data_IF_842936228022
#
_entry.id   IF_842936228022
#
_cell.length_a   1.000
_cell.length_b   1.000
_cell.length_c   1.000
_cell.angle_alpha   90.00
_cell.angle_beta   90.00
_cell.angle_gamma   90.00
#
_symmetry.space_group_name_H-M   'P 1'
#
loop_
_entity.id
_entity.type
_entity.pdbx_description
1 polymer ?
#
# COMPACT_ATOMS: atom_id res chain seq x y z
N UNK A 1 8.37 -16.67 -5.53
CA UNK A 1 8.31 -14.78 -5.39
C UNK A 1 9.26 -14.10 -4.46
N UNK A 2 9.76 -14.25 -3.69
CA UNK A 2 10.91 -13.84 -3.14
C UNK A 2 12.56 -13.86 -4.11
N UNK A 3 12.00 -14.88 -5.14
CA UNK A 3 13.65 -14.81 -5.99
C UNK A 3 13.60 -13.23 -6.48
N UNK A 4 11.72 -12.97 -7.51
CA UNK A 4 11.67 -11.65 -8.10
C UNK A 4 11.51 -10.45 -7.14
N UNK A 5 11.27 -10.38 -6.07
CA UNK A 5 11.81 -9.37 -5.26
C UNK A 5 13.09 -8.91 -4.78
N UNK A 6 14.14 -9.76 -4.96
CA UNK A 6 15.56 -9.82 -4.72
C UNK A 6 16.34 -9.43 -6.10
N UNK A 7 15.52 -9.26 -7.07
CA UNK A 7 15.95 -9.34 -8.66
C UNK A 7 16.73 -7.48 -8.82
N UNK A 8 17.80 -7.71 -9.19
CA UNK A 8 18.41 -6.48 -9.08
C UNK A 8 17.74 -5.39 -10.08
N UNK A 9 16.93 -6.14 -11.30
CA UNK A 9 16.02 -5.00 -12.13
C UNK A 9 14.74 -4.92 -11.20
N UNK A 10 14.43 -5.44 -10.35
CA UNK A 10 13.41 -5.16 -9.41
C UNK A 10 13.43 -4.22 -8.07
N UNK A 11 14.91 -4.52 -7.68
CA UNK A 11 15.62 -3.38 -7.22
C UNK A 11 15.85 -1.94 -7.62
N UNK A 12 16.12 -2.09 -8.54
CA UNK A 12 16.51 -0.66 -9.56
C UNK A 12 14.84 -0.23 -10.07
N UNK A 13 14.53 -0.78 -10.62
CA UNK A 13 12.96 -0.22 -10.40
C UNK A 13 12.19 0.00 -9.46
N UNK A 14 12.54 -0.29 -8.10
CA UNK A 14 11.96 0.21 -6.93
C UNK A 14 12.55 1.47 -6.80
N UNK A 15 14.11 1.66 -7.18
CA UNK A 15 15.04 2.77 -6.61
C UNK A 15 14.43 3.95 -7.05
N UNK A 16 14.26 3.65 -9.17
CA UNK A 16 14.13 4.65 -10.06
C UNK A 16 12.32 5.64 -9.67
N UNK A 17 11.73 4.49 -9.14
CA UNK A 17 10.24 5.02 -8.62
C UNK A 17 10.43 5.67 -7.69
N UNK A 18 11.15 5.30 -6.54
CA UNK A 18 11.38 5.66 -5.36
C UNK A 18 12.42 7.28 -5.41
N UNK A 19 12.49 7.66 -6.32
CA UNK A 19 13.62 8.66 -6.89
C UNK A 19 12.68 9.42 -7.72
N UNK A 20 11.94 9.19 -8.15
CA UNK A 20 10.90 10.21 -9.24
C UNK A 20 9.99 10.68 -8.23
N UNK A 21 9.83 10.33 -7.01
CA UNK A 21 8.98 11.07 -5.90
C UNK A 21 9.96 12.13 -5.45
N UNK A 22 10.63 12.10 -5.72
CA UNK A 22 11.62 12.94 -4.60
C UNK A 22 11.50 13.36 -3.79
N UNK A 23 11.30 12.40 -2.40
CA UNK A 23 10.68 12.60 -1.01
C UNK A 23 11.71 12.54 -0.22
N UNK A 24 11.65 13.54 0.93
CA UNK A 24 12.53 13.58 1.71
C UNK A 24 13.22 12.36 2.28
N UNK A 25 14.90 12.79 2.21
CA UNK A 25 15.61 11.74 3.43
C UNK A 25 15.19 11.24 4.80
N UNK A 26 14.81 10.05 5.18
CA UNK A 26 14.90 9.15 6.04
C UNK A 26 15.40 9.55 7.56
N UNK A 27 15.35 8.61 8.83
CA UNK A 27 16.16 8.61 9.70
C UNK A 27 17.64 8.98 9.63
N UNK A 28 18.28 8.16 8.85
CA UNK A 28 19.50 8.10 8.68
C UNK A 28 19.97 9.35 7.81
N UNK A 29 19.49 9.99 7.17
CA UNK A 29 19.56 11.54 6.60
C UNK A 29 20.30 11.27 5.15
N UNK A 30 20.57 10.33 4.69
CA UNK A 30 20.82 9.49 3.47
C UNK A 30 19.61 9.98 2.52
N UNK A 31 20.16 10.85 1.24
CA UNK A 31 19.60 11.40 0.24
C UNK A 31 19.55 10.23 -1.25
N UNK A 32 18.90 10.41 -2.25
CA UNK A 32 18.95 10.05 -3.64
C UNK A 32 20.34 10.27 -3.65
N UNK A 33 20.61 11.21 -4.06
CA UNK A 33 22.17 12.18 -4.95
C UNK A 33 23.06 11.78 -3.55
N UNK A 34 23.44 11.47 -2.66
CA UNK A 34 24.33 10.56 -1.34
C UNK A 34 24.30 9.31 -2.21
N UNK A 35 23.56 8.40 -2.23
CA UNK A 35 23.32 7.17 -3.03
C UNK A 35 24.08 7.16 -4.68
N UNK A 36 23.74 8.11 -5.60
CA UNK A 36 24.53 8.20 -6.39
C UNK A 36 25.42 8.50 -6.51
N UNK A 37 26.19 9.23 -5.55
CA UNK A 37 27.88 9.76 -5.07
C UNK A 37 28.51 9.04 -4.97
N UNK A 38 27.97 7.57 -4.05
CA UNK A 38 28.52 6.20 -3.80
C UNK A 38 28.35 5.26 -4.76
N UNK A 39 27.45 5.30 -5.38
CA UNK A 39 27.18 4.11 -6.63
C UNK A 39 25.87 3.50 -6.29
N UNK A 40 24.86 3.51 -6.85
CA UNK A 40 23.98 2.78 -6.95
C UNK A 40 23.79 1.50 -7.24
N UNK A 41 24.72 0.99 -8.23
CA UNK A 41 24.90 -0.82 -8.41
C UNK A 41 25.34 -1.38 -6.61
N UNK A 42 26.36 -0.66 -6.05
CA UNK A 42 27.23 -1.08 -4.89
C UNK A 42 25.60 -1.13 -3.83
N UNK A 43 25.15 -0.08 -4.13
CA UNK A 43 23.92 0.46 -2.86
C UNK A 43 22.78 -1.13 -3.31
N UNK A 44 22.83 -1.34 -4.34
CA UNK A 44 21.56 -2.11 -4.81
C UNK A 44 22.32 -3.44 -4.68
N UNK A 45 23.00 -4.21 -4.51
CA UNK A 45 23.97 -5.30 -4.33
C UNK A 45 23.92 -5.53 -2.94
N UNK A 46 24.45 -4.37 -2.16
CA UNK A 46 24.50 -4.68 -0.83
C UNK A 46 23.03 -4.81 -0.27
N UNK A 47 22.18 -4.47 -0.79
CA UNK A 47 20.75 -4.36 -0.51
C UNK A 47 20.19 -5.89 -0.87
N UNK A 48 20.15 -6.04 -1.94
CA UNK A 48 20.49 -7.18 -2.42
C UNK A 48 20.72 -8.93 -1.44
N UNK A 49 22.03 -8.58 -1.60
CA UNK A 49 22.82 -9.74 -0.10
C UNK A 49 22.25 -9.88 1.09
N UNK A 50 21.76 -8.63 1.68
CA UNK A 50 20.86 -8.45 2.82
C UNK A 50 19.89 -9.07 3.05
N UNK A 51 19.12 -9.29 1.56
CA UNK A 51 17.61 -9.69 1.41
C UNK A 51 17.55 -11.31 1.05
N UNK A 52 18.97 -11.81 0.57
CA UNK A 52 18.98 -12.87 0.22
C UNK A 52 19.34 -14.06 1.13
N UNK A 53 20.56 -13.13 2.59
CA UNK A 53 21.10 -13.50 3.72
C UNK A 53 20.08 -13.43 4.60
N UNK A 54 18.66 -13.01 4.44
CA UNK A 54 18.20 -12.32 5.51
C UNK A 54 18.70 -11.86 6.85
N UNK A 55 19.45 -10.87 6.34
CA UNK A 55 20.20 -10.55 7.66
C UNK A 55 19.51 -8.88 7.25
N UNK A 56 18.59 -8.47 6.50
CA UNK A 56 17.99 -7.24 6.01
C UNK A 56 17.13 -6.55 7.42
N UNK A 57 17.55 -5.79 7.92
CA UNK A 57 16.50 -4.67 8.91
C UNK A 57 15.97 -3.34 8.36
N UNK A 58 15.01 -3.35 8.86
CA UNK A 58 14.43 -2.03 8.25
C UNK A 58 14.62 -1.26 9.23
N UNK A 59 14.95 0.15 9.17
CA UNK A 59 15.15 1.18 9.84
C UNK A 59 13.34 1.75 10.33
N UNK A 60 13.60 2.80 11.31
CA UNK A 60 12.59 3.47 12.15
C UNK A 60 12.13 4.23 11.30
N UNK A 61 11.54 4.68 10.85
CA UNK A 61 10.22 5.63 9.87
C UNK A 61 10.99 7.21 10.95
N UNK A 62 11.67 8.14 9.75
CA UNK A 62 11.37 9.76 10.72
C UNK A 62 10.29 10.05 10.87
N UNK A 63 9.51 10.36 11.87
CA UNK A 63 8.51 11.33 11.86
C UNK A 63 8.45 12.59 11.89
N UNK A 64 7.32 12.97 10.71
CA UNK A 64 7.38 14.53 10.37
C UNK A 64 5.38 14.84 11.13
N UNK A 65 5.76 15.97 11.65
CA UNK A 65 4.55 16.64 12.15
C UNK A 65 4.22 17.72 10.83
N UNK A 66 2.76 17.54 10.19
CA UNK A 66 2.08 18.45 9.27
C UNK A 66 0.80 19.09 9.25
N UNK A 67 0.61 20.32 9.86
CA UNK A 67 -0.12 20.88 10.10
C UNK A 67 -1.60 20.37 9.37
N UNK A 68 -2.62 20.53 9.88
CA UNK A 68 -3.99 20.29 9.33
C UNK A 68 -4.88 21.54 9.48
N UNK A 69 -6.07 21.58 8.80
CA UNK A 69 -6.86 22.83 8.94
C UNK A 69 -7.39 22.68 10.31
N UNK A 70 -8.24 23.50 11.24
CA UNK A 70 -8.83 23.11 12.37
C UNK A 70 -7.93 22.92 13.35
N UNK A 71 -6.53 23.44 13.44
CA UNK A 71 -5.00 22.94 14.57
C UNK A 71 -4.98 21.33 14.78
N UNK A 72 -5.77 20.47 14.01
CA UNK A 72 -5.16 19.03 13.82
C UNK A 72 -3.52 18.89 13.32
N UNK A 73 -2.85 18.05 13.77
CA UNK A 73 -1.66 17.28 13.54
C UNK A 73 -1.21 15.86 12.52
N UNK A 74 -1.41 16.03 11.18
CA UNK A 74 -1.40 14.74 10.74
C UNK A 74 0.51 14.36 10.86
N UNK A 75 0.65 13.18 11.26
CA UNK A 75 1.80 12.28 11.53
C UNK A 75 2.13 11.93 10.12
N UNK A 76 3.43 12.25 9.26
CA UNK A 76 3.72 11.71 8.43
C UNK A 76 5.22 10.49 8.80
N UNK A 77 5.22 9.53 8.05
CA UNK A 77 6.35 8.23 8.69
C UNK A 77 7.19 8.61 7.32
N UNK A 78 8.30 8.98 7.25
CA UNK A 78 9.38 8.72 6.10
C UNK A 78 10.23 7.72 6.17
N UNK A 79 9.84 6.76 5.51
CA UNK A 79 11.29 5.53 5.59
C UNK A 79 12.64 6.19 5.07
N UNK A 80 13.56 5.52 5.24
CA UNK A 80 14.98 5.51 4.58
C UNK A 80 14.74 5.16 2.99
N UNK A 81 15.78 5.46 2.35
CA UNK A 81 15.59 4.82 0.64
C UNK A 81 15.63 3.45 0.91
N UNK A 82 16.85 2.93 1.48
CA UNK A 82 16.81 1.22 2.00
C UNK A 82 15.37 0.47 1.40
N UNK A 83 14.84 1.29 2.54
CA UNK A 83 13.68 0.84 3.17
C UNK A 83 12.27 1.03 1.84
N UNK A 84 12.54 2.45 1.35
CA UNK A 84 11.76 2.53 0.49
C UNK A 84 11.74 1.59 -0.87
N UNK A 85 12.94 1.45 -1.23
CA UNK A 85 13.61 0.36 -2.27
C UNK A 85 12.83 -1.49 -2.23
N UNK A 86 12.89 -1.43 -0.63
CA UNK A 86 12.37 -2.82 0.05
C UNK A 86 11.01 -2.80 -0.08
N UNK A 87 9.89 -1.84 0.44
CA UNK A 87 8.99 -1.31 -0.06
C UNK A 87 7.99 -1.97 -1.29
N UNK A 88 9.11 -0.98 -2.01
CA UNK A 88 8.74 -0.77 -3.58
C UNK A 88 8.95 -2.02 -4.40
N UNK A 89 9.74 -2.54 -3.89
CA UNK A 89 10.32 -4.15 -4.66
C UNK A 89 9.35 -4.72 -4.25
N UNK A 90 8.74 -5.36 -3.38
CA UNK A 90 7.54 -6.09 -2.64
C UNK A 90 6.23 -5.63 -3.59
N UNK A 91 6.17 -4.23 -3.31
CA UNK A 91 5.03 -3.59 -4.10
C UNK A 91 4.70 -3.85 -5.36
N UNK A 92 6.59 -4.12 -6.03
CA UNK A 92 5.90 -4.12 -7.56
C UNK A 92 5.49 -5.59 -8.01
N UNK A 93 5.80 -6.37 -7.28
CA UNK A 93 5.61 -7.91 -7.53
C UNK A 93 4.06 -8.34 -6.81
N UNK A 94 3.65 -7.56 -5.60
CA UNK A 94 2.71 -8.14 -4.86
C UNK A 94 1.23 -7.05 -5.32
N UNK A 95 1.16 -5.89 -5.94
CA UNK A 95 0.73 -5.36 -6.56
C UNK A 95 -0.62 -5.71 -7.86
N UNK A 96 0.22 -6.57 -8.91
CA UNK A 96 -0.50 -7.12 -10.12
C UNK A 96 -1.38 -8.53 -9.22
N UNK A 97 -1.07 -9.04 -8.03
CA UNK A 97 -1.51 -10.26 -7.64
C UNK A 97 -2.86 -9.81 -7.05
N UNK A 98 -3.00 -8.28 -6.39
CA UNK A 98 -3.97 -8.21 -5.55
C UNK A 98 -4.91 -7.54 -6.15
N UNK A 99 -4.31 -6.34 -7.22
CA UNK A 99 -5.26 -5.68 -8.30
C UNK A 99 -5.91 -6.55 -8.80
N UNK A 100 -6.09 -7.41 -9.41
CA UNK A 100 -7.11 -8.73 -9.83
C UNK A 100 -8.20 -8.89 -9.07
N UNK A 101 -7.98 -8.98 -7.39
CA UNK A 101 -8.74 -9.21 -6.63
C UNK A 101 -9.49 -7.61 -5.98
N UNK A 102 -9.50 -6.89 -6.42
CA UNK A 102 -10.18 -5.79 -5.68
C UNK A 102 -11.36 -5.35 -6.91
N UNK A 103 -12.35 -4.67 -6.13
CA UNK A 103 -13.54 -4.39 -6.38
C UNK A 103 -13.38 -3.29 -7.43
N UNK A 104 -14.65 -3.04 -8.67
CA UNK A 104 -14.08 -1.88 -9.96
C UNK A 104 -14.62 -0.53 -9.02
N UNK A 105 -15.28 -0.61 -8.02
CA UNK A 105 -15.58 0.70 -7.22
C UNK A 105 -14.86 1.22 -5.96
N UNK A 106 -13.83 0.51 -5.83
CA UNK A 106 -12.58 1.32 -5.68
C UNK A 106 -11.53 1.74 -6.03
N UNK A 107 -11.29 3.11 -5.55
CA UNK A 107 -10.57 3.70 -6.36
C UNK A 107 -8.81 4.17 -6.06
N UNK A 108 -8.87 4.60 -4.43
CA UNK A 108 -8.07 4.96 -3.15
C UNK A 108 -6.84 4.21 -4.27
N UNK A 109 -5.73 4.90 -4.40
CA UNK A 109 -4.08 4.44 -4.73
C UNK A 109 -4.23 2.87 -5.14
N UNK A 110 -5.10 3.10 -6.43
CA UNK A 110 -4.76 1.94 -7.34
C UNK A 110 -3.99 2.51 -8.76
N UNK A 111 -3.81 1.84 -9.66
CA UNK A 111 -2.91 1.82 -11.01
C UNK A 111 -3.88 1.90 -11.87
N UNK A 112 -3.68 3.09 -12.44
CA UNK A 112 -4.75 3.25 -13.97
C UNK A 112 -6.15 3.39 -13.13
N UNK A 113 -6.57 4.05 -11.92
CA UNK A 113 -7.33 4.94 -11.45
C UNK A 113 -7.19 6.46 -11.14
N UNK A 114 -8.25 7.12 -10.69
CA UNK A 114 -8.03 8.38 -11.04
C UNK A 114 -9.36 9.15 -9.74
N UNK A 115 -9.01 10.29 -9.31
CA UNK A 115 -10.03 10.94 -8.57
C UNK A 115 -11.79 11.74 -9.73
N UNK A 116 -11.03 11.61 -10.90
CA UNK A 116 -11.74 12.07 -12.04
C UNK A 116 -12.85 11.30 -12.13
N UNK A 117 -11.82 9.85 -12.22
CA UNK A 117 -12.76 8.27 -12.53
C UNK A 117 -13.86 8.22 -11.74
N UNK A 118 -13.32 8.20 -10.60
CA UNK A 118 -14.33 8.07 -9.17
C UNK A 118 -15.65 9.21 -9.29
N UNK A 119 -15.33 10.21 -9.09
CA UNK A 119 -16.23 11.30 -9.46
C UNK A 119 -16.99 11.27 -10.82
N UNK A 120 -16.47 10.59 -11.61
CA UNK A 120 -17.25 10.56 -12.72
C UNK A 120 -18.34 9.24 -12.77
N UNK A 121 -17.83 8.19 -11.94
CA UNK A 121 -18.98 7.17 -11.58
C UNK A 121 -19.90 7.56 -10.47
N UNK A 122 -19.61 8.49 -9.48
CA UNK A 122 -20.80 9.26 -8.84
C UNK A 122 -21.60 10.05 -9.62
N UNK A 123 -20.97 10.94 -10.81
CA UNK A 123 -21.76 11.87 -10.95
C UNK A 123 -23.14 10.81 -12.21
N UNK A 124 -22.20 9.74 -13.04
CA UNK A 124 -23.09 8.73 -13.33
C UNK A 124 -24.05 8.27 -12.91
N UNK A 125 -24.08 7.70 -11.93
CA UNK A 125 -25.44 7.02 -10.45
C UNK A 125 -25.90 8.07 -10.13
N UNK A 126 -26.04 9.63 -10.13
CA UNK A 126 -27.05 10.46 -9.65
C UNK A 126 -27.39 10.84 -10.86
N UNK A 127 -27.35 10.36 -11.99
CA UNK A 127 -27.90 10.75 -13.53
C UNK A 127 -28.81 9.77 -13.66
N UNK A 128 -28.22 8.69 -13.30
CA UNK A 128 -29.24 7.40 -13.19
C UNK A 128 -30.07 7.24 -12.02
N UNK A 129 -30.90 8.10 -11.30
CA UNK A 129 -31.66 8.33 -10.29
C UNK A 129 -31.04 7.81 -9.04
N UNK A 130 -29.94 7.83 -8.40
CA UNK A 130 -29.61 7.20 -7.12
C UNK A 130 -29.52 8.62 -6.49
N UNK A 131 -30.08 8.66 -5.43
CA UNK A 131 -30.46 10.34 -5.02
C UNK A 131 -30.26 9.82 -3.35
N UNK A 132 -29.52 8.73 -3.13
CA UNK A 132 -29.55 8.34 -1.82
C UNK A 132 -28.00 8.67 -1.47
N UNK A 133 -26.93 8.92 -0.57
CA UNK A 133 -26.11 8.64 -0.62
C UNK A 133 -25.44 8.28 1.17
N UNK A 134 -24.40 7.60 1.27
CA UNK A 134 -23.87 7.10 2.55
C UNK A 134 -22.50 7.80 2.59
N UNK A 135 -22.01 8.77 3.33
CA UNK A 135 -20.54 8.40 3.34
C UNK A 135 -20.13 8.05 4.37
N UNK A 136 -18.89 7.00 4.92
CA UNK A 136 -18.22 6.77 5.39
C UNK A 136 -17.23 6.85 5.50
N UNK A 137 -16.81 7.67 6.72
CA UNK A 137 -15.20 7.33 7.27
C UNK A 137 -14.90 7.05 8.34
N UNK A 138 -13.34 6.11 8.25
CA UNK A 138 -12.65 5.69 8.82
C UNK A 138 -11.46 6.51 10.13
N UNK A 139 -12.04 6.41 11.11
CA UNK A 139 -10.86 7.00 12.39
C UNK A 139 -9.90 6.32 12.14
N UNK A 140 -8.68 7.32 11.72
CA UNK A 140 -7.33 6.95 12.32
C UNK A 140 -7.51 5.42 11.14
N UNK A 141 -7.36 5.19 10.24
CA UNK A 141 -7.51 3.81 9.54
C UNK A 141 -6.31 3.14 9.84
N UNK A 142 -5.54 4.20 9.27
CA UNK A 142 -4.13 3.83 9.17
C UNK A 142 -3.27 2.91 10.32
N UNK A 143 -3.43 3.50 11.48
CA UNK A 143 -3.43 3.51 12.53
C UNK A 143 -3.55 2.20 13.03
N UNK A 144 -4.75 2.03 12.68
CA UNK A 144 -5.84 0.45 13.51
C UNK A 144 -5.76 -0.80 12.39
N UNK A 145 -4.83 -0.67 11.13
CA UNK A 145 -4.77 -1.75 11.00
C UNK A 145 -4.25 -3.09 11.52
N UNK A 146 -4.68 -4.12 11.21
CA UNK A 146 -4.08 -5.03 12.32
C UNK A 146 -3.24 -6.21 11.79
N UNK A 147 -2.15 -6.25 11.49
CA UNK A 147 -1.11 -6.81 11.42
C UNK A 147 -0.87 -8.35 10.73
N UNK A 148 -2.08 -9.14 11.55
CA UNK A 148 -1.99 -10.74 11.30
C UNK A 148 -3.37 -10.46 10.11
N UNK A 149 -3.80 -9.83 10.36
CA UNK A 149 -4.95 -9.97 9.59
C UNK A 149 -4.92 -9.68 7.69
N UNK A 150 -3.95 -8.46 8.23
CA UNK A 150 -2.85 -7.78 6.81
C UNK A 150 -2.07 -9.14 6.28
N UNK A 151 -1.20 -10.19 7.06
CA UNK A 151 -0.18 -11.16 6.72
C UNK A 151 -1.19 -12.13 6.33
N UNK A 152 -2.32 -12.88 6.76
CA UNK A 152 -3.01 -13.66 6.85
C UNK A 152 -3.61 -13.33 5.23
N UNK A 153 -4.32 -12.43 5.04
CA UNK A 153 -4.92 -12.03 3.65
C UNK A 153 -3.87 -12.08 2.30
N UNK A 154 -2.79 -11.67 2.47
CA UNK A 154 -1.36 -12.01 2.14
C UNK A 154 -1.17 -12.94 1.77
N UNK A 155 -0.76 -14.36 2.61
CA UNK A 155 -0.67 -15.45 3.00
C UNK A 155 -1.87 -16.73 1.77
N UNK A 156 -3.34 -16.11 1.67
CA UNK A 156 -3.94 -16.61 1.10
C UNK A 156 -3.61 -16.56 -0.36
N UNK A 157 -3.16 -15.76 -0.83
CA UNK A 157 -2.86 -15.69 -2.24
C UNK A 157 -1.12 -15.81 -2.94
N UNK A 158 -0.07 -15.28 -1.95
CA UNK A 158 0.92 -15.63 -1.79
C UNK A 158 1.39 -16.86 -0.94
N UNK A 159 2.18 -18.07 -0.87
CA UNK A 159 2.47 -19.06 -0.20
C UNK A 159 4.25 -18.99 -0.47
N UNK A 160 4.82 -17.67 -0.35
CA UNK A 160 6.02 -17.45 -0.17
C UNK A 160 6.89 -17.11 0.74
N UNK A 161 7.17 -17.95 2.37
CA UNK A 161 7.23 -17.76 3.57
C UNK A 161 8.63 -16.98 3.61
N UNK A 162 9.75 -16.50 2.90
CA UNK A 162 10.67 -15.15 2.49
C UNK A 162 9.79 -13.64 2.25
N UNK A 163 8.88 -14.08 1.50
CA UNK A 163 7.75 -12.73 1.47
C UNK A 163 7.43 -12.14 2.47
N UNK A 164 6.42 -13.05 3.10
CA UNK A 164 5.87 -12.93 4.18
C UNK A 164 6.38 -12.87 5.57
N UNK A 165 7.92 -13.50 5.40
CA UNK A 165 9.08 -13.03 6.83
C UNK A 165 9.30 -11.73 6.57
N UNK A 166 9.55 -10.91 5.35
CA UNK A 166 9.58 -9.83 4.64
C UNK A 166 8.88 -8.75 5.16
N UNK A 167 7.48 -9.19 5.03
CA UNK A 167 6.49 -8.10 5.18
C UNK A 167 6.18 -8.04 6.92
N UNK A 168 6.17 -9.20 7.47
CA UNK A 168 6.26 -9.23 8.78
C UNK A 168 6.76 -8.38 9.46
N UNK A 169 8.34 -7.54 8.44
CA UNK A 169 9.58 -7.21 9.64
C UNK A 169 9.52 -5.76 9.70
N UNK A 170 8.70 -5.42 8.16
CA UNK A 170 8.12 -3.96 7.70
C UNK A 170 7.27 -3.76 8.61
N UNK A 171 5.84 -4.46 8.93
CA UNK A 171 5.28 -4.43 9.75
C UNK A 171 5.42 -3.70 10.99
N UNK A 172 5.81 -4.49 11.71
CA UNK A 172 6.86 -4.87 12.58
C UNK A 172 7.67 -3.31 13.28
N UNK A 173 8.25 -2.96 11.78
CA UNK A 173 9.15 -1.72 12.34
C UNK A 173 8.36 -0.40 12.43
N UNK A 174 7.07 -0.64 11.94
CA UNK A 174 6.06 0.52 12.39
C UNK A 174 5.19 0.27 13.79
N UNK A 175 5.27 -0.58 14.36
CA UNK A 175 5.10 -0.47 15.83
C UNK A 175 4.25 -2.24 15.89
N UNK A 176 3.16 -2.11 16.73
CA UNK A 176 2.04 -3.28 17.58
C UNK A 176 1.28 -3.18 16.48
N UNK A 177 0.54 -2.50 15.53
CA UNK A 177 -0.55 -2.63 14.78
C UNK A 177 -0.04 -1.50 13.81
N UNK A 178 -0.84 -1.03 12.74
CA UNK A 178 -0.78 0.18 11.66
C UNK A 178 -0.17 -0.08 10.97
N UNK A 179 -0.20 0.82 9.50
CA UNK A 179 0.69 0.79 8.59
C UNK A 179 1.25 2.60 8.47
N UNK A 180 2.41 3.04 8.45
CA UNK A 180 2.92 4.10 7.92
C UNK A 180 2.10 4.84 7.48
N UNK A 181 2.02 5.96 7.50
CA UNK A 181 1.28 7.25 6.71
C UNK A 181 2.53 7.52 5.86
N UNK A 182 2.57 7.58 4.17
CA UNK A 182 3.88 7.99 3.97
C UNK A 182 4.68 6.39 3.15
N UNK A 183 4.54 5.25 4.23
CA UNK A 183 4.89 3.88 3.65
C UNK A 183 5.09 3.87 2.60
N UNK A 184 5.67 3.07 1.57
CA UNK A 184 5.57 2.79 -0.34
C UNK A 184 4.60 1.83 -0.33
N UNK A 185 4.46 0.72 0.62
CA UNK A 185 3.79 -0.23 0.76
C UNK A 185 2.23 -0.05 1.20
N UNK A 186 2.27 0.88 2.21
CA UNK A 186 1.12 1.33 3.08
C UNK A 186 -0.14 1.20 2.30
N UNK A 187 -0.12 2.06 0.84
CA UNK A 187 -1.51 1.92 0.54
C UNK A 187 -2.17 0.57 -0.13
N UNK A 188 -0.87 -0.54 -0.51
CA UNK A 188 -1.42 -1.81 -0.86
C UNK A 188 -1.87 -2.34 -0.22
N UNK A 189 -1.39 -2.63 1.26
CA UNK A 189 -2.04 -3.19 2.28
C UNK A 189 -3.40 -2.68 3.01
N UNK A 190 -3.62 -1.46 3.12
CA UNK A 190 -4.57 -0.60 3.20
C UNK A 190 -6.02 -1.12 2.21
N UNK A 191 -5.77 -1.27 1.24
CA UNK A 191 -6.39 -1.65 0.11
C UNK A 191 -6.93 -2.77 0.21
N UNK A 192 -5.78 -3.85 0.34
CA UNK A 192 -6.38 -5.35 0.76
C UNK A 192 -7.10 -5.59 2.14
N UNK A 193 -6.87 -4.44 3.45
CA UNK A 193 -7.26 -4.95 4.50
C UNK A 193 -8.71 -3.91 4.08
N UNK A 194 -9.09 -3.41 3.26
CA UNK A 194 -10.65 -2.70 3.25
C UNK A 194 -11.32 -3.64 2.31
N UNK A 195 -10.71 -4.73 1.54
CA UNK A 195 -11.29 -5.24 0.36
C UNK A 195 -12.68 -6.35 0.57
N UNK A 196 -12.42 -6.62 2.01
CA UNK A 196 -13.94 -7.06 2.63
C UNK A 196 -15.02 -6.45 2.48
N UNK A 197 -14.66 -5.14 2.96
CA UNK A 197 -16.08 -4.28 3.17
C UNK A 197 -16.34 -4.18 1.46
N UNK A 198 -15.36 -4.00 0.51
CA UNK A 198 -15.85 -3.66 -0.43
C UNK A 198 -16.99 -5.19 -1.72
N UNK A 199 -16.24 -6.09 -1.16
CA UNK A 199 -16.74 -7.49 -1.33
C UNK A 199 -18.15 -7.28 -0.26
N UNK A 200 -18.47 -6.92 0.43
CA UNK A 200 -19.72 -7.28 1.29
C UNK A 200 -20.74 -6.24 0.77
N UNK A 201 -19.77 -5.12 0.49
CA UNK A 201 -21.16 -3.91 -0.17
C UNK A 201 -21.73 -4.46 -1.58
N UNK A 202 -20.70 -4.66 -2.29
CA UNK A 202 -21.01 -5.35 -3.79
C UNK A 202 -21.90 -6.67 -3.67
N UNK A 203 -21.60 -7.89 -2.55
CA UNK A 203 -22.40 -8.51 -2.59
C UNK A 203 -24.09 -8.02 -2.00
N UNK A 204 -24.43 -6.72 -1.20
CA UNK A 204 -25.72 -6.39 -0.98
C UNK A 204 -26.33 -5.95 -2.14
N UNK A 205 -25.77 -5.42 -2.69
CA UNK A 205 -26.38 -4.88 -4.17
C UNK A 205 -26.60 -6.06 -4.81
N UNK A 206 -26.07 -7.32 -4.86
CA UNK A 206 -26.31 -8.51 -5.99
C UNK A 206 -28.10 -8.73 -5.52
N UNK A 207 -28.20 -9.52 -3.62
CA UNK A 207 -29.26 -9.53 -3.13
C UNK A 207 -30.18 -8.89 -3.17
N UNK A 208 -30.07 -7.17 -3.26
CA UNK A 208 -30.75 -6.08 -3.08
C UNK A 208 -31.70 -6.84 -5.31
N UNK A 209 -30.77 -6.89 -5.45
CA UNK A 209 -31.02 -6.94 -7.08
C UNK A 209 -32.15 -8.15 -7.21
N UNK A 210 -31.59 -9.03 -6.38
CA UNK A 210 -32.38 -10.28 -6.97
C UNK A 210 -33.83 -10.30 -6.07
N UNK A 211 -34.16 -10.13 -5.18
CA UNK A 211 -35.38 -9.87 -4.27
C UNK A 211 -35.98 -8.38 -5.09
N UNK A 212 -35.54 -7.73 -6.03
CA UNK A 212 -36.48 -7.25 -6.80
C UNK A 212 -37.08 -7.59 -8.20
N UNK A 213 -36.78 -8.65 -8.56
CA UNK A 213 -36.84 -9.16 -9.62
C UNK A 213 -37.79 -10.15 -9.10
N UNK A 214 -37.54 -11.01 -8.04
CA UNK A 214 -38.70 -11.58 -7.67
C UNK A 214 -40.23 -11.00 -7.19
N UNK A 215 -40.23 -9.66 -6.56
CA UNK A 215 -41.08 -9.10 -6.54
C UNK A 215 -41.75 -8.82 -7.90
N UNK A 216 -41.40 -8.78 -9.22
CA UNK A 216 -42.15 -8.47 -10.25
C UNK A 216 -42.42 -9.37 -11.01
N UNK A 217 -42.12 -10.68 -10.48
CA UNK A 217 -42.79 -12.15 -11.28
C UNK A 217 -44.01 -12.43 -10.20
#
# INVERSE_FOLDING_TARGET
MSVHVCKRETLREAYRLGKRNNGAAGIDGVTFEAVEAEGIEEFLEQLREELVQRSYRPQRARKVEIPKEGGKVRQLSIPSIRDRVVQGALKLILEPIFEADFQGGSFGYRPKKSAHAAIRRVTDAIVSGKTYEIDLELRSYFDTVRHHIVLEKVARRVRDDKVLWLLRLLLKASGKQGVPQGGVISPLLSNLYLNEVDKMLEKAKEVTRQGRRERIE
#
